data_IF_776609520767
#
_entry.id   IF_776609520767
#
_cell.length_a   1.000
_cell.length_b   1.000
_cell.length_c   1.000
_cell.angle_alpha   90.00
_cell.angle_beta   90.00
_cell.angle_gamma   90.00
#
_symmetry.space_group_name_H-M   'P 1'
#
loop_
_entity.id
_entity.type
_entity.pdbx_description
1 polymer ?
#
# COMPACT_ATOMS: atom_id res chain seq x y z
N UNK A 1 8.86 12.57 19.96
CA UNK A 1 8.31 10.99 19.88
C UNK A 1 6.75 10.97 19.82
N UNK A 2 6.54 10.99 18.53
CA UNK A 2 4.84 10.79 18.44
C UNK A 2 4.64 9.35 19.13
N UNK A 3 3.62 9.36 20.07
CA UNK A 3 2.83 8.35 20.43
C UNK A 3 2.68 7.01 19.25
N UNK A 4 3.32 5.97 19.27
CA UNK A 4 2.44 4.42 18.37
C UNK A 4 1.32 4.41 19.01
N UNK A 5 0.19 5.08 18.11
CA UNK A 5 -1.14 4.87 18.12
C UNK A 5 -1.54 3.33 17.14
N UNK A 6 -0.59 2.58 16.51
CA UNK A 6 -1.07 1.76 15.62
C UNK A 6 -1.42 0.32 16.41
N UNK A 7 -2.70 -0.83 15.77
CA UNK A 7 -3.22 -1.24 17.11
C UNK A 7 -2.22 -1.83 16.34
N UNK A 8 -1.70 -3.23 16.79
CA UNK A 8 -0.71 -4.48 17.02
C UNK A 8 -1.45 -5.47 16.52
N UNK A 9 -0.86 -6.70 16.03
CA UNK A 9 -1.05 -7.39 14.94
C UNK A 9 -1.48 -8.62 16.36
N UNK A 10 -2.38 -9.43 16.56
CA UNK A 10 -3.58 -10.06 17.85
C UNK A 10 -1.84 -11.63 17.59
N UNK A 11 -1.70 -11.89 19.09
CA UNK A 11 -0.75 -12.80 19.65
C UNK A 11 -1.46 -14.32 19.14
N UNK A 12 -2.56 -14.80 18.91
CA UNK A 12 -3.58 -15.58 18.72
C UNK A 12 -4.38 -15.54 17.95
N UNK A 13 -5.43 -15.78 16.87
CA UNK A 13 -6.04 -15.99 16.39
C UNK A 13 -6.14 -16.88 15.13
N UNK A 14 -7.35 -16.70 14.04
CA UNK A 14 -7.48 -17.44 13.15
C UNK A 14 -6.27 -16.64 11.71
N UNK A 15 -6.08 -17.85 10.56
CA UNK A 15 -4.87 -17.24 9.60
C UNK A 15 -5.65 -15.92 9.25
N UNK A 16 -6.67 -15.73 8.58
CA UNK A 16 -7.66 -14.47 8.37
C UNK A 16 -7.35 -13.52 9.50
N UNK A 17 -8.27 -13.67 10.39
CA UNK A 17 -7.53 -12.31 11.68
C UNK A 17 -6.12 -11.74 11.61
N UNK A 18 -5.11 -12.86 11.72
CA UNK A 18 -4.28 -12.65 11.74
C UNK A 18 -3.48 -11.86 10.08
N UNK A 19 -3.29 -12.42 9.00
CA UNK A 19 -3.65 -11.48 7.94
C UNK A 19 -3.53 -9.78 7.95
N UNK A 20 -5.03 -9.76 8.31
CA UNK A 20 -6.14 -8.65 8.32
C UNK A 20 -5.43 -7.64 9.10
N UNK A 21 -4.80 -8.48 10.02
CA UNK A 21 -4.22 -7.51 10.98
C UNK A 21 -3.08 -6.78 11.27
N UNK A 22 -2.28 -7.44 10.64
CA UNK A 22 -1.15 -7.35 9.80
C UNK A 22 -1.23 -6.82 8.38
N UNK A 23 -1.82 -6.79 7.94
CA UNK A 23 -1.84 -5.40 6.95
C UNK A 23 -2.52 -4.58 7.09
N UNK A 24 -3.32 -4.27 7.94
CA UNK A 24 -4.18 -3.02 8.73
C UNK A 24 -2.55 -2.40 9.42
N UNK A 25 -2.33 -3.29 10.02
CA UNK A 25 -0.33 -2.55 10.91
C UNK A 25 0.69 -1.94 9.89
N UNK A 26 0.52 -2.61 8.70
CA UNK A 26 1.65 -2.10 7.80
C UNK A 26 1.08 -0.88 7.21
N UNK A 27 -0.43 -0.95 6.59
CA UNK A 27 -0.86 0.34 5.97
C UNK A 27 -0.79 1.35 6.94
N UNK A 28 -0.88 1.62 8.30
CA UNK A 28 -1.33 1.89 9.57
C UNK A 28 0.56 2.41 9.67
N UNK A 29 0.99 2.31 9.52
CA UNK A 29 2.92 2.19 9.25
C UNK A 29 3.17 3.05 7.96
N UNK A 30 2.65 3.13 7.32
CA UNK A 30 2.77 3.91 5.86
C UNK A 30 2.46 5.16 6.06
N UNK A 31 1.13 5.21 6.42
CA UNK A 31 0.54 6.48 7.15
C UNK A 31 1.13 7.38 8.06
N UNK A 32 1.57 6.18 9.15
CA UNK A 32 2.36 7.42 9.96
C UNK A 32 3.83 7.60 9.95
N UNK A 33 4.17 6.93 8.87
CA UNK A 33 6.03 7.59 7.83
C UNK A 33 5.69 8.75 7.50
N UNK A 34 4.08 9.05 6.85
CA UNK A 34 3.73 10.20 5.95
C UNK A 34 3.20 11.46 7.05
N UNK A 35 2.98 11.11 8.24
CA UNK A 35 2.57 12.32 9.27
C UNK A 35 3.32 13.31 9.95
N UNK A 36 2.74 14.86 9.41
CA UNK A 36 2.94 16.10 10.23
C UNK A 36 4.22 16.61 9.01
N UNK A 37 4.22 16.07 7.85
CA UNK A 37 4.77 16.41 6.71
C UNK A 37 4.18 17.35 6.08
N UNK A 38 4.22 18.12 5.07
CA UNK A 38 4.31 19.12 3.69
C UNK A 38 4.07 18.54 2.98
N UNK A 39 3.17 18.67 1.74
CA UNK A 39 3.37 18.24 0.75
C UNK A 39 4.70 18.33 -0.29
N UNK A 40 5.23 19.38 0.05
CA UNK A 40 6.90 19.29 -0.53
C UNK A 40 7.73 18.53 0.49
N UNK A 41 7.77 18.13 1.56
CA UNK A 41 8.33 17.34 2.10
C UNK A 41 8.29 15.79 1.81
N UNK A 42 7.06 16.09 1.56
CA UNK A 42 6.26 14.23 1.33
C UNK A 42 6.66 13.94 -0.15
N UNK A 43 7.44 15.34 -1.09
CA UNK A 43 7.90 14.69 -2.69
C UNK A 43 9.58 14.79 -2.49
N UNK A 44 9.59 15.16 -1.66
CA UNK A 44 11.47 15.01 -1.82
C UNK A 44 11.35 13.96 -1.71
N UNK A 45 12.94 13.92 -2.39
CA UNK A 45 13.70 12.90 -2.79
C UNK A 45 14.74 12.64 -2.61
N UNK A 46 14.87 12.30 -1.02
CA UNK A 46 15.99 12.47 -0.01
C UNK A 46 17.10 11.43 -0.16
N UNK A 47 17.12 9.90 -0.78
CA UNK A 47 18.05 9.45 -0.86
C UNK A 47 18.99 8.87 -1.82
N UNK A 48 19.32 10.37 -2.88
CA UNK A 48 20.42 9.58 -3.99
C UNK A 48 20.81 8.38 -3.78
N UNK A 49 21.41 7.57 -5.09
CA UNK A 49 20.70 7.94 -6.45
C UNK A 49 18.87 7.44 -6.65
N UNK A 50 18.61 6.77 -5.52
CA UNK A 50 16.93 6.43 -5.68
C UNK A 50 15.91 7.92 -6.40
N UNK A 51 15.03 7.68 -6.74
CA UNK A 51 14.33 8.80 -7.56
C UNK A 51 12.99 8.16 -6.41
N UNK A 52 12.81 7.86 -5.36
CA UNK A 52 11.72 7.21 -4.40
C UNK A 52 11.54 8.47 -3.54
N UNK A 53 10.26 9.34 -3.62
CA UNK A 53 9.61 9.86 -2.20
C UNK A 53 8.77 9.30 -1.49
N UNK A 54 8.44 9.74 -0.46
CA UNK A 54 7.05 9.26 0.37
C UNK A 54 5.74 8.95 -0.08
N UNK A 55 5.25 10.39 -1.05
CA UNK A 55 4.28 10.32 -1.55
C UNK A 55 4.31 9.41 -2.41
N UNK A 56 5.31 9.23 -3.39
CA UNK A 56 5.44 8.48 -4.56
C UNK A 56 5.11 6.83 -4.07
N UNK A 57 5.39 6.69 -2.56
CA UNK A 57 5.37 5.14 -2.06
C UNK A 57 4.05 5.18 -2.09
N UNK A 58 3.16 5.93 -1.25
CA UNK A 58 1.66 6.01 -1.39
C UNK A 58 0.99 5.80 -2.34
N UNK A 59 0.91 6.41 -3.70
CA UNK A 59 0.90 6.51 -4.77
C UNK A 59 1.00 4.76 -5.55
N UNK A 60 2.10 4.43 -5.34
CA UNK A 60 2.39 2.78 -5.55
C UNK A 60 1.91 1.97 -4.73
N UNK A 61 1.38 2.42 -3.65
CA UNK A 61 0.56 0.98 -2.75
C UNK A 61 -1.06 0.98 -2.97
N UNK A 62 -1.79 2.79 -3.29
CA UNK A 62 -2.82 2.36 -4.16
C UNK A 62 -3.04 1.63 -5.28
N UNK A 63 -2.01 1.88 -5.89
CA UNK A 63 -2.19 0.85 -7.13
C UNK A 63 -1.95 -0.83 -7.12
N UNK A 64 -0.86 -0.93 -5.66
CA UNK A 64 -0.65 -2.61 -5.23
C UNK A 64 -2.14 -3.04 -4.82
N UNK A 65 -2.58 -2.13 -4.01
CA UNK A 65 -4.24 -2.22 -3.43
C UNK A 65 -5.13 -2.34 -4.29
N UNK A 66 -4.99 -1.88 -5.29
CA UNK A 66 -6.31 -1.90 -6.86
C UNK A 66 -5.93 -2.72 -7.55
N UNK A 67 -4.52 -3.67 -7.90
CA UNK A 67 -4.11 -4.82 -8.40
C UNK A 67 -4.51 -5.76 -8.17
N UNK A 68 -4.12 -6.15 -7.01
CA UNK A 68 -4.23 -7.57 -6.47
C UNK A 68 -5.58 -7.55 -5.52
N UNK A 69 -6.53 -6.69 -5.28
CA UNK A 69 -7.62 -7.05 -4.46
C UNK A 69 -8.85 -6.51 -5.89
N UNK A 70 -9.08 -5.09 -5.80
CA UNK A 70 -9.96 -4.65 -7.24
C UNK A 70 -9.81 -5.48 -8.26
N UNK A 71 -8.64 -5.50 -8.83
CA UNK A 71 -8.43 -5.93 -10.29
C UNK A 71 -8.42 -7.23 -10.36
N UNK A 72 -8.20 -8.01 -9.25
CA UNK A 72 -8.45 -9.79 -9.01
C UNK A 72 -9.42 -10.28 -9.08
N UNK A 73 -10.61 -9.80 -8.29
CA UNK A 73 -11.58 -9.95 -7.84
C UNK A 73 -13.07 -9.32 -8.47
N UNK A 74 -12.79 -8.09 -8.90
CA UNK A 74 -13.88 -7.81 -9.24
C UNK A 74 -13.91 -7.06 -10.70
N UNK A 75 -12.99 -6.52 -11.25
CA UNK A 75 -12.75 -5.41 -12.29
C UNK A 75 -11.28 -6.21 -13.08
N UNK A 76 -11.24 -7.04 -13.63
CA UNK A 76 -9.87 -7.62 -14.58
C UNK A 76 -9.43 -6.41 -15.53
N UNK A 77 -10.34 -5.39 -15.51
CA UNK A 77 -10.17 -4.28 -16.79
C UNK A 77 -9.83 -3.10 -16.33
N UNK A 78 -10.30 -3.13 -14.62
CA UNK A 78 -10.11 -1.94 -14.66
C UNK A 78 -9.03 -0.76 -14.52
N UNK A 79 -8.99 0.33 -14.71
CA UNK A 79 -7.82 1.28 -15.10
C UNK A 79 -6.93 1.43 -13.81
N UNK A 80 -5.46 1.35 -14.34
CA UNK A 80 -4.64 2.12 -13.13
C UNK A 80 -5.17 3.73 -12.74
N UNK A 81 -4.56 4.07 -11.71
CA UNK A 81 -4.67 5.32 -11.18
C UNK A 81 -3.61 6.61 -12.05
N UNK A 82 -2.64 5.77 -12.30
CA UNK A 82 -1.59 6.98 -12.97
C UNK A 82 -1.28 5.98 -13.84
N UNK A 83 -1.29 5.24 -14.52
CA UNK A 83 -1.08 4.77 -15.82
C UNK A 83 -2.13 4.46 -17.27
N UNK A 84 -1.87 4.76 -18.11
CA UNK A 84 -2.72 4.43 -19.30
C UNK A 84 -2.04 2.85 -19.57
N UNK A 85 -0.80 2.37 -18.86
CA UNK A 85 -0.14 1.16 -19.78
C UNK A 85 0.19 0.29 -18.90
N UNK A 86 -0.25 0.09 -17.78
CA UNK A 86 -0.33 -0.97 -16.84
C UNK A 86 0.79 -0.56 -16.35
N UNK A 87 2.13 0.31 -16.27
CA UNK A 87 2.89 0.60 -15.48
C UNK A 87 2.96 1.43 -14.12
N UNK A 88 3.10 0.35 -13.01
CA UNK A 88 3.42 0.46 -11.85
C UNK A 88 4.48 1.43 -11.16
N UNK A 89 5.45 1.84 -11.94
CA UNK A 89 6.59 2.88 -11.80
C UNK A 89 5.91 4.14 -12.21
N UNK A 90 5.18 4.21 -12.99
CA UNK A 90 4.38 5.70 -13.01
C UNK A 90 3.57 6.11 -11.64
N UNK A 91 3.84 5.31 -11.02
CA UNK A 91 2.78 5.84 -9.24
C UNK A 91 3.95 6.25 -9.17
N UNK A 92 5.29 6.15 -9.09
CA UNK A 92 6.26 7.39 -8.10
C UNK A 92 6.86 8.36 -8.83
N UNK A 93 6.29 8.79 -9.74
CA UNK A 93 6.19 10.64 -9.99
C UNK A 93 5.30 11.09 -9.51
N UNK A 94 5.42 11.18 -8.03
CA UNK A 94 5.08 12.20 -7.66
C UNK A 94 4.57 13.97 -7.42
N UNK A 95 5.50 14.31 -8.70
CA UNK A 95 6.40 15.82 -8.31
C UNK A 95 4.83 16.67 -8.40
N UNK A 96 3.95 16.24 -9.54
CA UNK A 96 2.45 17.26 -9.17
C UNK A 96 1.90 17.19 -8.21
N UNK A 97 1.46 15.64 -7.47
CA UNK A 97 0.46 15.18 -6.72
C UNK A 97 0.65 15.81 -5.53
N UNK A 98 -0.76 16.13 -4.82
CA UNK A 98 -0.76 16.23 -3.46
C UNK A 98 -0.76 15.32 -2.16
N UNK A 99 -0.88 15.35 -1.29
CA UNK A 99 -1.19 14.66 -0.38
C UNK A 99 -2.64 14.02 0.07
N UNK A 100 -3.52 15.20 -0.03
CA UNK A 100 -5.00 14.85 -0.45
C UNK A 100 -5.22 13.74 -1.64
N UNK A 101 -4.43 14.31 -2.53
CA UNK A 101 -4.83 13.17 -4.02
C UNK A 101 -4.47 12.13 -3.83
N UNK A 102 -3.07 11.79 -3.02
CA UNK A 102 -2.48 10.54 -3.02
C UNK A 102 -2.81 9.21 -2.33
N UNK A 103 -3.09 10.32 -0.73
CA UNK A 103 -4.01 9.09 0.03
C UNK A 103 -5.71 8.98 -0.12
N UNK A 104 -6.53 10.23 -0.83
CA UNK A 104 -7.48 9.58 -0.94
C UNK A 104 -7.65 8.23 -1.93
N UNK A 105 -7.18 8.31 -2.98
CA UNK A 105 -6.80 7.06 -4.11
C UNK A 105 -6.48 6.03 -3.07
N UNK A 106 -5.25 6.03 -2.07
CA UNK A 106 -5.06 5.25 -1.41
C UNK A 106 -5.93 4.66 -0.72
N UNK A 107 -6.13 5.38 0.39
CA UNK A 107 -7.70 4.82 1.19
C UNK A 107 -9.30 4.82 0.75
N UNK A 108 -9.31 4.69 -0.59
CA UNK A 108 -10.14 4.70 -1.27
C UNK A 108 -10.11 2.84 -1.85
N UNK A 109 -8.80 2.59 -2.12
CA UNK A 109 -8.30 1.49 -2.80
C UNK A 109 -7.91 0.43 -1.60
N UNK A 110 -8.03 0.91 0.03
CA UNK A 110 -7.58 -0.07 1.08
C UNK A 110 -8.84 0.05 1.44
N UNK A 111 -9.94 0.38 1.27
CA UNK A 111 -11.51 -0.03 1.83
C UNK A 111 -12.19 -1.01 0.63
N UNK A 112 -11.72 -0.67 -0.67
CA UNK A 112 -11.89 -1.87 -1.48
C UNK A 112 -11.48 -2.92 -1.07
N UNK A 113 -10.18 -3.05 -0.72
CA UNK A 113 -9.45 -4.11 -0.15
C UNK A 113 -10.20 -4.96 1.01
N UNK A 114 -10.22 -4.43 1.74
CA UNK A 114 -11.31 -4.60 3.21
C UNK A 114 -12.26 -5.09 2.73
N UNK A 115 -13.18 -4.57 1.83
CA UNK A 115 -14.90 -5.22 1.44
C UNK A 115 -14.57 -6.58 1.10
N UNK A 116 -13.40 -6.59 0.06
CA UNK A 116 -13.50 -7.89 -0.65
C UNK A 116 -13.21 -8.56 0.25
N UNK A 117 -11.80 -8.78 1.53
CA UNK A 117 -11.49 -9.58 2.00
C UNK A 117 -12.96 -10.34 2.90
N UNK A 118 -13.56 -9.12 3.36
CA UNK A 118 -14.67 -9.33 4.38
C UNK A 118 -15.92 -10.05 3.78
N UNK A 119 -16.20 -9.69 2.47
CA UNK A 119 -17.23 -10.44 1.76
C UNK A 119 -16.83 -12.07 1.07
N UNK A 120 -15.39 -12.10 0.98
CA UNK A 120 -14.93 -13.74 0.84
C UNK A 120 -15.70 -14.17 1.87
N UNK A 121 -16.08 -15.48 1.18
CA UNK A 121 -16.80 -16.49 2.28
C UNK A 121 -15.17 -17.14 2.51
N UNK A 122 -14.27 -17.55 1.93
CA UNK A 122 -12.93 -18.02 3.02
C UNK A 122 -11.94 -17.39 2.04
N UNK A 123 -10.54 -17.93 2.58
CA UNK A 123 -9.10 -17.23 1.66
C UNK A 123 -8.77 -18.27 0.40
N UNK A 124 -9.45 -19.21 0.42
CA UNK A 124 -9.57 -19.65 -0.64
C UNK A 124 -10.07 -19.48 -1.99
N UNK A 125 -11.17 -18.59 -2.01
CA UNK A 125 -11.86 -17.83 -3.07
C UNK A 125 -10.84 -17.49 -4.16
N UNK A 126 -11.22 -17.91 -5.22
CA UNK A 126 -10.16 -17.53 -6.54
C UNK A 126 -10.63 -16.21 -7.08
N UNK A 127 -9.49 -15.90 -7.19
CA UNK A 127 -9.72 -14.18 -8.50
C UNK A 127 -8.54 -14.05 -9.42
N UNK A 128 -8.72 -13.51 -10.65
CA UNK A 128 -8.09 -13.69 -11.92
C UNK A 128 -6.97 -12.84 -11.94
N UNK A 129 -5.57 -13.38 -11.67
CA UNK A 129 -4.64 -12.24 -11.96
C UNK A 129 -4.37 -12.12 -13.79
N UNK A 130 -4.67 -10.60 -14.22
CA UNK A 130 -5.09 -10.22 -15.97
C UNK A 130 -3.22 -10.64 -16.20
N UNK A 131 -2.52 -9.90 -15.30
CA UNK A 131 -0.91 -10.34 -15.68
C UNK A 131 -0.19 -11.31 -15.94
N UNK A 132 -0.81 -12.25 -15.21
CA UNK A 132 0.09 -13.05 -15.29
C UNK A 132 -0.71 -14.67 -16.45
N UNK A 133 -2.65 -14.07 -16.24
CA UNK A 133 -3.17 -15.06 -16.87
C UNK A 133 -3.26 -16.20 -16.17
N UNK A 134 -3.39 -16.27 -14.91
CA UNK A 134 -3.59 -17.03 -13.63
C UNK A 134 -4.56 -16.80 -12.74
N UNK A 135 -5.09 -17.94 -12.44
CA UNK A 135 -5.76 -17.38 -10.94
C UNK A 135 -4.96 -17.92 -10.00
N UNK A 136 -5.64 -16.94 -9.02
CA UNK A 136 -4.89 -16.55 -7.47
C UNK A 136 -5.48 -16.66 -6.31
N UNK A 137 -5.28 -17.69 -5.46
CA UNK A 137 -6.17 -17.34 -4.18
C UNK A 137 -6.37 -15.88 -3.39
N UNK A 138 -7.54 -15.93 -2.55
CA UNK A 138 -7.46 -14.33 -1.82
C UNK A 138 -6.14 -14.89 -0.45
N UNK A 139 -6.15 -16.00 -0.29
CA UNK A 139 -4.77 -15.80 0.58
C UNK A 139 -3.45 -15.48 0.09
N UNK A 140 -3.32 -15.75 -1.31
CA UNK A 140 -1.77 -15.42 -1.63
C UNK A 140 -2.02 -13.81 -1.46
N UNK A 141 -2.94 -13.39 -2.33
CA UNK A 141 -3.17 -11.83 -2.45
C UNK A 141 -2.56 -11.31 -1.33
N UNK A 142 -3.75 -11.56 0.01
CA UNK A 142 -3.10 -11.07 0.85
C UNK A 142 -1.81 -10.99 1.98
N UNK A 143 -1.02 -12.38 1.48
CA UNK A 143 0.09 -12.74 1.63
C UNK A 143 1.14 -11.63 0.66
N UNK A 144 0.93 -11.44 -0.41
CA UNK A 144 1.57 -10.66 -1.41
C UNK A 144 1.65 -8.87 -0.85
N UNK A 145 0.59 -8.47 -1.07
CA UNK A 145 0.06 -7.10 -0.73
C UNK A 145 0.69 -7.25 0.45
N UNK A 146 1.23 -7.65 1.52
CA UNK A 146 1.43 -7.74 2.57
C UNK A 146 3.08 -7.74 3.15
N UNK A 147 3.85 -8.10 2.06
CA UNK A 147 5.13 -8.36 1.41
C UNK A 147 5.55 -6.90 0.71
N UNK A 148 4.31 -6.42 -0.26
CA UNK A 148 4.93 -5.11 -0.70
C UNK A 148 4.15 -3.86 0.28
N UNK A 149 3.72 -4.04 1.06
CA UNK A 149 3.91 -2.97 2.56
C UNK A 149 4.92 -3.19 3.49
N UNK A 150 5.69 -4.44 3.51
CA UNK A 150 7.11 -4.45 3.93
C UNK A 150 8.07 -4.48 3.84
N UNK A 151 8.50 -4.26 2.70
CA UNK A 151 9.24 -3.93 1.87
C UNK A 151 9.26 -2.46 1.53
N UNK A 152 8.23 -1.70 1.07
CA UNK A 152 7.84 -0.56 1.07
C UNK A 152 8.20 0.76 2.23
N UNK A 153 7.34 -0.26 3.65
CA UNK A 153 7.49 0.74 4.81
C UNK A 153 9.31 0.69 5.37
N UNK A 154 10.14 -0.21 5.09
CA UNK A 154 11.60 -0.26 5.25
C UNK A 154 12.04 1.07 4.14
N UNK A 155 11.22 1.14 2.95
CA UNK A 155 12.00 2.46 2.18
C UNK A 155 12.07 3.53 2.91
N UNK A 156 10.19 3.65 3.25
CA UNK A 156 9.85 4.75 3.78
C UNK A 156 10.48 5.45 4.95
N UNK A 157 10.94 4.03 5.60
CA UNK A 157 11.97 4.60 6.93
C UNK A 157 13.29 5.43 6.40
N UNK A 158 14.11 5.07 5.63
CA UNK A 158 15.12 5.75 5.29
C UNK A 158 14.62 7.39 4.50
N UNK A 159 13.08 6.63 4.07
CA UNK A 159 12.98 8.12 2.55
C UNK A 159 12.73 9.52 4.15
N UNK A 160 11.85 9.08 5.18
CA UNK A 160 11.49 9.82 6.70
C UNK A 160 12.46 10.65 6.80
N UNK A 161 13.70 9.30 7.51
CA UNK A 161 14.82 9.97 7.83
C UNK A 161 15.89 10.86 7.34
N UNK A 162 16.21 10.76 5.78
CA UNK A 162 16.53 11.88 5.30
C UNK A 162 15.37 12.76 4.89
N UNK A 163 14.33 13.47 5.38
CA UNK A 163 13.73 14.26 5.15
C UNK A 163 13.81 15.43 6.38
N UNK A 164 13.57 14.81 7.56
CA UNK A 164 13.43 15.06 8.64
C UNK A 164 14.41 14.95 10.09
N UNK A 165 14.80 13.67 9.56
CA UNK A 165 15.62 13.05 10.55
C UNK A 165 14.99 12.03 11.79
N UNK A 166 13.53 11.97 11.52
CA UNK A 166 12.76 11.23 12.24
C UNK A 166 13.47 9.59 12.11
N UNK A 167 13.52 8.85 12.95
CA UNK A 167 14.06 7.36 13.01
C UNK A 167 13.06 6.97 12.63
N UNK A 168 12.58 5.50 12.30
CA UNK A 168 11.90 4.37 12.30
C UNK A 168 11.52 3.50 13.97
N UNK A 169 9.96 3.48 14.02
CA UNK A 169 9.51 2.91 14.89
C UNK A 169 9.04 1.45 14.73
#
# INVERSE_FOLDING_TARGET
MTTDTRVGPPHFGSERDTLRAFLDYQRATLAMKCEGLTDEELRQRSMPPSTLSLLGLVRHMAEVERTWFRRCFEDNDAPMVWSDKIDFQAAYDASASTRAEAFGAWETEVENSRRIEREAASLDVAGHQPRWGEDVSLRMVMVHVLLEYGRHNGHADFLREGVDGTVGA
#
